data_IF_164894658169
#
_entry.id   IF_164894658169
#
_cell.length_a   1.000
_cell.length_b   1.000
_cell.length_c   1.000
_cell.angle_alpha   90.00
_cell.angle_beta   90.00
_cell.angle_gamma   90.00
#
_symmetry.space_group_name_H-M   'P 1'
#
loop_
_entity.id
_entity.type
_entity.pdbx_description
1 polymer ?
#
# COMPACT_ATOMS: atom_id res chain seq x y z
N UNK A 1 -25.68 -14.38 1.37
CA UNK A 1 -24.87 -13.24 2.21
C UNK A 1 -23.83 -12.93 1.07
N UNK A 2 -23.71 -11.53 0.89
CA UNK A 2 -22.79 -11.56 -0.43
C UNK A 2 -21.29 -10.57 0.12
N UNK A 3 -21.57 -11.29 1.38
CA UNK A 3 -19.87 -11.21 2.10
C UNK A 3 -18.90 -12.23 1.98
N UNK A 4 -17.04 -11.63 1.82
CA UNK A 4 -16.86 -12.62 1.58
C UNK A 4 -16.56 -13.56 2.90
N UNK A 5 -16.17 -15.38 2.69
CA UNK A 5 -16.33 -16.13 4.03
C UNK A 5 -15.04 -16.23 4.09
N UNK A 6 -13.92 -15.50 4.35
CA UNK A 6 -12.78 -15.36 4.67
C UNK A 6 -12.42 -13.78 4.84
N UNK A 7 -11.44 -13.85 5.46
CA UNK A 7 -10.84 -12.32 6.62
C UNK A 7 -9.41 -12.08 4.82
N UNK A 8 -9.28 -10.96 5.04
CA UNK A 8 -7.99 -10.38 4.22
C UNK A 8 -7.42 -9.33 4.98
N UNK A 9 -6.71 -8.99 4.72
CA UNK A 9 -5.15 -8.68 5.40
C UNK A 9 -4.61 -7.19 4.67
N UNK A 10 -4.23 -6.02 5.64
CA UNK A 10 -3.75 -5.00 5.19
C UNK A 10 -2.80 -4.85 5.57
N UNK A 11 -1.31 -4.80 5.01
CA UNK A 11 -0.60 -4.19 5.99
C UNK A 11 0.11 -2.40 5.88
N UNK A 12 0.28 -1.94 7.51
CA UNK A 12 0.18 -0.56 7.13
C UNK A 12 1.15 -0.47 8.36
N UNK A 13 1.14 1.49 8.98
CA UNK A 13 1.98 1.87 9.91
C UNK A 13 0.87 2.05 11.21
N UNK A 14 2.23 1.94 12.74
CA UNK A 14 0.92 2.83 13.68
C UNK A 14 0.24 4.25 13.15
N UNK A 15 1.05 4.89 12.41
CA UNK A 15 0.78 6.37 11.95
C UNK A 15 -0.71 6.07 11.78
N UNK A 16 -1.13 5.57 11.61
CA UNK A 16 -2.42 5.81 10.37
C UNK A 16 -3.25 5.12 11.68
N UNK A 17 -2.83 4.48 12.63
CA UNK A 17 -3.67 3.07 13.31
C UNK A 17 -5.61 4.16 14.49
N UNK A 18 -4.49 4.91 14.54
CA UNK A 18 -5.70 6.28 14.91
C UNK A 18 -7.23 6.55 14.45
N UNK A 19 -6.66 7.07 13.10
CA UNK A 19 -7.53 7.34 11.96
C UNK A 19 -8.53 6.29 11.91
N UNK A 20 -7.39 4.97 11.30
CA UNK A 20 -8.02 4.04 10.45
C UNK A 20 -9.36 3.30 12.13
N UNK A 21 -8.85 2.91 13.84
CA UNK A 21 -10.25 2.63 14.18
C UNK A 21 -10.70 3.45 14.90
N UNK A 22 -11.09 5.35 13.97
CA UNK A 22 -12.01 6.05 14.46
C UNK A 22 -12.62 6.60 13.31
N UNK A 23 -12.21 6.16 12.10
CA UNK A 23 -13.15 6.91 11.10
C UNK A 23 -13.83 5.25 10.03
N UNK A 24 -12.58 4.01 10.11
CA UNK A 24 -12.35 2.93 9.04
C UNK A 24 -11.51 3.18 8.51
N UNK A 25 -10.96 1.91 7.94
CA UNK A 25 -9.93 1.73 6.97
C UNK A 25 -10.02 2.20 6.02
N UNK A 26 -9.75 3.02 4.78
CA UNK A 26 -10.10 3.77 3.87
C UNK A 26 -11.21 4.93 3.69
N UNK A 27 -11.29 5.20 4.73
CA UNK A 27 -11.78 7.12 5.12
C UNK A 27 -10.80 7.66 4.78
N UNK A 28 -9.70 8.08 5.17
CA UNK A 28 -8.75 8.77 4.89
C UNK A 28 -7.64 8.30 4.14
N UNK A 29 -7.19 9.04 3.27
CA UNK A 29 -6.52 8.56 1.85
C UNK A 29 -5.14 9.82 1.70
N UNK A 30 -3.91 9.64 2.48
CA UNK A 30 -3.06 10.19 2.70
C UNK A 30 -2.50 10.99 1.21
N UNK A 31 -2.09 9.86 0.38
CA UNK A 31 -1.52 9.91 -0.78
C UNK A 31 -2.33 10.93 -1.42
N UNK A 32 -3.61 10.93 -1.46
CA UNK A 32 -4.42 11.72 -2.60
C UNK A 32 -4.39 13.28 -1.79
N UNK A 33 -5.00 13.23 -0.32
CA UNK A 33 -4.80 14.74 0.40
C UNK A 33 -3.43 15.13 0.04
N UNK A 34 -2.72 14.91 0.52
CA UNK A 34 -1.34 15.47 0.14
C UNK A 34 -0.37 15.54 -1.58
N UNK A 35 -1.62 15.21 -2.40
CA UNK A 35 -1.21 15.32 -3.91
C UNK A 35 0.69 14.20 -3.91
N UNK A 36 0.72 13.28 -3.43
CA UNK A 36 2.29 12.24 -2.94
C UNK A 36 2.15 12.24 -4.69
N UNK A 37 1.43 11.70 -5.28
CA UNK A 37 1.99 11.16 -6.51
C UNK A 37 2.18 12.47 -7.63
N UNK A 38 1.30 13.70 -7.25
CA UNK A 38 1.98 14.84 -8.14
C UNK A 38 3.42 14.99 -7.54
N UNK A 39 3.72 15.04 -6.46
CA UNK A 39 5.38 15.49 -5.65
C UNK A 39 6.24 14.54 -6.47
N UNK A 40 5.73 13.00 -6.28
CA UNK A 40 6.91 12.45 -7.26
C UNK A 40 7.28 12.85 -8.55
N UNK A 41 5.84 13.29 -9.27
CA UNK A 41 6.17 13.24 -10.77
C UNK A 41 6.71 14.57 -10.96
N UNK A 42 7.05 15.46 -10.21
CA UNK A 42 7.99 16.47 -10.05
C UNK A 42 9.60 16.32 -9.96
N UNK A 43 9.18 15.12 -8.66
CA UNK A 43 10.78 14.99 -8.69
C UNK A 43 11.47 14.20 -9.54
N UNK A 44 10.50 12.93 -10.62
CA UNK A 44 10.83 12.10 -11.41
C UNK A 44 11.52 13.17 -12.94
N UNK A 45 10.56 14.55 -12.85
CA UNK A 45 11.06 15.55 -13.84
C UNK A 45 12.17 15.99 -13.43
N UNK A 46 12.33 16.56 -12.42
CA UNK A 46 13.84 16.72 -12.05
C UNK A 46 14.90 16.07 -12.01
N UNK A 47 14.95 15.24 -11.76
CA UNK A 47 15.86 13.81 -12.15
C UNK A 47 16.54 13.42 -13.28
N UNK A 48 15.46 13.81 -14.30
CA UNK A 48 15.57 13.02 -15.50
C UNK A 48 16.55 14.50 -16.53
N UNK A 49 15.92 15.69 -16.06
CA UNK A 49 16.33 16.97 -16.61
C UNK A 49 17.79 17.09 -16.08
N UNK A 50 18.14 16.58 -14.72
CA UNK A 50 19.58 17.91 -14.08
C UNK A 50 20.03 16.49 -13.67
N UNK A 51 19.61 15.30 -13.57
CA UNK A 51 20.41 14.14 -12.52
C UNK A 51 20.31 12.50 -13.35
N UNK A 52 20.07 12.59 -14.70
CA UNK A 52 19.90 11.25 -15.75
C UNK A 52 20.86 10.04 -15.14
N UNK A 53 21.80 9.92 -14.84
CA UNK A 53 22.96 9.35 -14.69
C UNK A 53 23.61 9.46 -13.58
N UNK A 54 22.34 9.92 -12.39
CA UNK A 54 22.56 9.76 -10.89
C UNK A 54 22.65 8.38 -10.62
N UNK A 55 23.53 7.51 -9.69
CA UNK A 55 23.35 6.13 -9.89
C UNK A 55 22.07 5.62 -8.74
N UNK A 56 21.90 6.21 -7.98
CA UNK A 56 20.79 5.94 -7.07
C UNK A 56 19.71 6.43 -7.40
N UNK A 57 19.32 7.39 -8.29
CA UNK A 57 18.26 7.59 -9.14
C UNK A 57 17.89 6.63 -9.94
N UNK A 58 19.09 6.16 -10.88
CA UNK A 58 18.97 4.90 -12.25
C UNK A 58 18.42 3.75 -11.30
N UNK A 59 18.66 3.58 -9.97
CA UNK A 59 18.42 1.95 -9.22
C UNK A 59 16.95 2.20 -8.94
N UNK A 60 16.50 3.56 -8.66
CA UNK A 60 15.19 4.10 -8.24
C UNK A 60 14.03 4.23 -9.49
N UNK A 61 14.84 4.55 -10.78
CA UNK A 61 13.91 5.03 -11.17
C UNK A 61 13.20 4.65 -12.22
N UNK A 62 13.12 3.22 -12.26
CA UNK A 62 12.22 2.02 -13.15
C UNK A 62 10.90 2.63 -11.79
N UNK A 63 10.98 2.28 -10.26
CA UNK A 63 9.93 2.01 -10.03
C UNK A 63 8.87 3.44 -9.59
N UNK A 64 9.76 4.60 -9.52
CA UNK A 64 9.35 5.96 -9.69
C UNK A 64 8.32 6.72 -10.36
N UNK A 65 8.92 6.20 -12.03
CA UNK A 65 8.27 6.36 -13.45
C UNK A 65 6.94 5.33 -13.53
N UNK A 66 6.82 3.85 -12.93
CA UNK A 66 5.59 3.24 -13.37
C UNK A 66 4.65 3.87 -12.01
N UNK A 67 5.25 4.14 -11.12
CA UNK A 67 4.34 4.88 -9.84
C UNK A 67 3.48 6.36 -10.52
N UNK A 68 4.23 7.22 -10.93
CA UNK A 68 3.92 8.44 -11.54
C UNK A 68 2.85 7.82 -12.90
N UNK A 69 3.18 6.73 -14.00
CA UNK A 69 2.61 6.70 -14.36
C UNK A 69 0.82 5.88 -14.71
N UNK A 70 0.48 5.94 -13.41
CA UNK A 70 -0.43 4.75 -12.54
C UNK A 70 -0.81 3.33 -13.68
N UNK A 71 0.27 3.14 -13.95
CA UNK A 71 0.50 1.77 -14.57
C UNK A 71 0.13 0.42 -14.06
N UNK A 72 -0.83 -0.03 -14.72
CA UNK A 72 -1.53 -1.30 -14.87
C UNK A 72 -1.26 -2.22 -15.47
N UNK A 73 -0.07 -3.44 -14.67
CA UNK A 73 0.33 -4.18 -15.40
C UNK A 73 0.06 -5.54 -14.73
N UNK A 74 0.38 -6.83 -15.56
CA UNK A 74 0.04 -8.20 -15.22
C UNK A 74 0.43 -8.85 -13.79
N UNK A 75 1.66 -7.95 -13.27
CA UNK A 75 2.45 -8.26 -12.30
C UNK A 75 2.37 -7.31 -11.54
N UNK A 76 2.29 -5.94 -11.18
CA UNK A 76 2.16 -4.56 -10.51
C UNK A 76 0.77 -3.98 -10.77
N UNK A 77 0.64 -3.58 -9.93
CA UNK A 77 0.02 -2.51 -10.07
C UNK A 77 -0.15 -0.98 -9.04
N UNK A 78 -0.08 0.22 -9.92
CA UNK A 78 0.55 1.14 -9.08
C UNK A 78 -0.15 2.29 -9.33
N UNK A 79 -1.78 1.87 -8.74
CA UNK A 79 -3.06 2.50 -8.84
C UNK A 79 -2.85 3.26 -7.36
N UNK A 80 -2.48 4.72 -7.09
CA UNK A 80 -2.84 5.07 -6.16
C UNK A 80 -4.06 6.01 -6.17
N UNK A 81 -4.61 5.44 -5.54
CA UNK A 81 -5.93 6.89 -5.27
C UNK A 81 -7.78 6.36 -5.52
N UNK A 82 -7.59 5.02 -5.73
CA UNK A 82 -8.78 4.23 -5.42
C UNK A 82 -8.79 3.70 -3.85
N UNK A 83 -8.73 2.70 -3.38
CA UNK A 83 -9.36 2.07 -2.92
C UNK A 83 -8.12 1.98 -1.52
N UNK A 84 -8.81 0.94 -0.29
CA UNK A 84 -7.61 0.60 0.33
C UNK A 84 -7.13 -1.31 0.27
N UNK A 85 -6.01 -1.30 0.06
CA UNK A 85 -5.49 -2.66 -0.94
C UNK A 85 -5.79 -3.76 0.26
N UNK A 86 -6.10 -5.16 -0.34
CA UNK A 86 -6.14 -5.78 1.21
C UNK A 86 -5.16 -7.42 0.13
N UNK A 87 -4.33 -8.08 1.09
CA UNK A 87 -4.13 -9.33 0.56
C UNK A 87 -4.49 -10.36 1.02
N UNK A 88 -5.02 -11.55 0.43
CA UNK A 88 -5.49 -12.94 1.30
C UNK A 88 -4.38 -13.61 2.32
N UNK A 89 -3.11 -13.27 1.83
CA UNK A 89 -2.14 -13.72 2.74
C UNK A 89 -1.29 -12.91 4.05
N UNK A 90 -1.41 -13.25 5.34
CA UNK A 90 -0.89 -12.33 5.99
C UNK A 90 0.30 -11.96 6.03
N UNK A 91 1.57 -12.61 5.35
CA UNK A 91 2.65 -12.50 4.93
C UNK A 91 3.01 -11.43 3.94
N UNK A 92 2.05 -11.26 2.91
CA UNK A 92 2.02 -10.20 1.73
C UNK A 92 1.43 -9.10 2.53
N UNK A 93 0.59 -8.86 3.02
CA UNK A 93 0.67 -7.80 3.85
C UNK A 93 1.99 -7.39 5.26
N UNK A 94 2.45 -8.41 5.91
CA UNK A 94 3.83 -7.90 6.73
C UNK A 94 5.02 -7.06 5.88
N UNK A 95 4.68 -7.64 4.62
CA UNK A 95 5.54 -6.79 3.47
C UNK A 95 5.48 -5.41 3.03
N UNK A 96 4.07 -5.14 3.06
CA UNK A 96 3.74 -3.75 3.21
C UNK A 96 3.82 -2.78 4.53
N UNK A 97 3.40 -3.70 5.49
CA UNK A 97 3.43 -3.08 7.07
C UNK A 97 5.17 -2.97 7.38
N UNK A 98 6.39 -3.54 6.19
CA UNK A 98 7.08 -3.44 6.71
C UNK A 98 7.98 -2.24 6.15
N UNK A 99 7.26 -1.56 4.94
CA UNK A 99 7.53 -0.07 4.32
C UNK A 99 7.90 0.71 5.48
N UNK A 100 8.89 1.42 4.98
CA UNK A 100 9.17 2.67 6.14
C UNK A 100 8.34 3.72 7.04
N UNK A 101 7.38 3.81 5.98
CA UNK A 101 5.53 4.82 6.67
C UNK A 101 5.19 3.78 6.05
N UNK A 102 4.68 2.53 6.41
CA UNK A 102 3.49 1.61 6.26
C UNK A 102 2.75 2.07 4.49
N UNK A 103 2.93 3.18 4.16
CA UNK A 103 2.60 3.49 2.66
C UNK A 103 3.53 3.29 1.40
N UNK A 104 3.00 2.32 0.31
CA UNK A 104 4.30 2.15 -0.58
C UNK A 104 4.63 3.95 -1.13
N UNK A 105 3.83 4.45 -1.64
CA UNK A 105 3.99 6.02 -2.47
C UNK A 105 4.68 6.61 -1.37
N UNK A 106 4.09 7.24 0.00
CA UNK A 106 5.03 7.99 0.48
C UNK A 106 6.64 7.63 1.34
N UNK A 107 6.40 6.08 1.03
CA UNK A 107 7.95 5.98 1.48
C UNK A 107 8.79 6.07 -0.03
N UNK A 108 7.93 6.17 -0.96
CA UNK A 108 8.87 6.35 -2.14
C UNK A 108 9.05 8.21 -2.80
N UNK A 109 8.15 9.21 -1.81
CA UNK A 109 8.38 10.49 -2.03
C UNK A 109 9.75 11.01 -1.21
N UNK A 110 9.32 10.20 0.01
CA UNK A 110 10.55 10.53 1.01
C UNK A 110 12.01 9.91 0.71
N UNK A 111 12.02 8.89 0.13
CA UNK A 111 13.18 8.57 -0.50
C UNK A 111 14.01 8.98 -1.66
N UNK A 112 12.70 9.42 -2.71
CA UNK A 112 12.87 10.48 -3.92
C UNK A 112 13.36 12.28 -3.18
N UNK A 113 12.56 12.23 -2.32
CA UNK A 113 13.32 13.74 -1.53
C UNK A 113 14.54 13.47 -1.00
N UNK A 114 15.00 12.54 -0.51
CA UNK A 114 15.97 12.27 -0.14
C UNK A 114 17.65 12.40 -0.94
N UNK A 115 17.14 11.88 -1.71
CA UNK A 115 18.17 11.71 -2.54
C UNK A 115 18.21 13.30 -3.82
N UNK A 116 17.20 13.44 -3.86
CA UNK A 116 17.03 15.17 -4.34
C UNK A 116 17.60 16.17 -3.61
N UNK A 117 17.38 16.16 -2.46
CA UNK A 117 18.10 16.86 -1.26
C UNK A 117 19.47 16.76 -1.05
N UNK A 118 20.07 16.00 -1.10
CA UNK A 118 21.80 15.34 -1.59
C UNK A 118 22.28 16.52 -2.32
N UNK A 119 21.62 16.55 -3.88
CA UNK A 119 22.06 16.68 -5.17
C UNK A 119 21.90 18.14 -4.98
N UNK A 120 20.24 18.59 -4.86
CA UNK A 120 19.82 20.08 -5.11
C UNK A 120 18.92 20.36 -3.92
N UNK A 121 19.60 21.36 -3.02
CA UNK A 121 18.34 21.20 -1.88
C UNK A 121 17.15 21.73 -1.98
N UNK A 122 17.53 23.24 -2.56
CA UNK A 122 16.48 23.86 -2.86
C UNK A 122 15.23 23.32 -3.85
N UNK A 123 16.40 22.48 -5.04
CA UNK A 123 14.95 22.09 -5.91
C UNK A 123 13.67 20.98 -5.44
N UNK A 124 14.55 20.53 -3.95
CA UNK A 124 13.94 19.17 -3.59
C UNK A 124 13.02 19.62 -2.34
N UNK A 125 13.25 20.80 -1.83
CA UNK A 125 12.29 21.62 -0.80
C UNK A 125 11.52 22.70 -1.58
N UNK A 126 11.74 23.02 -2.86
CA UNK A 126 10.30 23.79 -3.57
C UNK A 126 9.54 22.49 -4.40
N UNK A 127 9.78 20.94 -4.02
CA UNK A 127 8.71 20.43 -4.00
C UNK A 127 7.98 20.07 -3.40
N UNK A 128 8.94 19.30 -2.32
CA UNK A 128 8.12 18.59 -0.95
C UNK A 128 8.68 19.89 0.10
N UNK A 129 8.72 20.79 0.15
CA UNK A 129 9.01 21.71 1.45
C UNK A 129 8.62 21.31 2.89
N UNK A 130 10.17 21.91 3.45
CA UNK A 130 9.67 21.33 5.57
C UNK A 130 9.17 21.27 5.94
N UNK A 131 7.83 22.69 5.67
CA UNK A 131 6.58 22.92 6.70
C UNK A 131 5.71 22.23 6.01
N UNK A 132 5.82 21.38 5.14
CA UNK A 132 4.70 20.39 4.66
C UNK A 132 4.08 19.61 5.55
N UNK A 133 2.62 19.20 5.75
CA UNK A 133 2.00 18.64 7.29
C UNK A 133 2.41 17.87 6.89
N UNK A 134 2.61 16.91 6.37
CA UNK A 134 3.05 15.44 5.75
C UNK A 134 4.54 15.08 6.43
N UNK A 135 4.99 15.70 6.87
CA UNK A 135 6.57 15.66 7.30
C UNK A 135 6.28 15.93 8.63
N UNK A 136 5.12 16.60 9.45
CA UNK A 136 5.19 16.48 10.57
C UNK A 136 4.52 15.05 11.16
N UNK A 137 3.68 14.85 10.03
CA UNK A 137 2.84 13.21 10.62
C UNK A 137 4.12 11.99 10.47
N UNK A 138 4.64 12.19 9.85
CA UNK A 138 5.95 10.84 9.62
C UNK A 138 7.48 11.14 10.34
N UNK A 139 7.07 12.44 10.90
CA UNK A 139 8.33 12.10 12.15
C UNK A 139 8.18 11.21 13.36
N UNK A 140 6.76 10.96 13.52
CA UNK A 140 6.39 10.56 14.72
C UNK A 140 7.06 8.83 14.57
N UNK A 141 7.10 8.14 15.99
CA UNK A 141 7.28 7.19 15.66
C UNK A 141 6.43 5.68 15.39
N UNK A 142 6.72 4.76 14.64
CA UNK A 142 6.33 3.65 13.85
C UNK A 142 6.65 2.58 14.16
N UNK A 143 5.54 1.77 14.02
CA UNK A 143 5.60 0.55 14.32
C UNK A 143 4.92 -0.44 12.84
N UNK A 144 5.31 -1.71 12.27
CA UNK A 144 4.39 -2.21 11.55
C UNK A 144 3.24 -2.87 12.22
N UNK A 145 2.30 -2.73 11.82
CA UNK A 145 0.94 -2.86 12.06
C UNK A 145 0.20 -4.01 11.07
N UNK A 146 -0.57 -5.20 11.35
CA UNK A 146 -1.42 -5.45 10.34
C UNK A 146 -2.67 -5.95 10.67
N UNK A 147 -3.59 -5.36 9.49
CA UNK A 147 -5.15 -5.85 10.26
C UNK A 147 -5.64 -6.65 9.26
N UNK A 148 -6.59 -7.64 10.11
CA UNK A 148 -7.19 -8.43 9.83
C UNK A 148 -9.14 -7.40 9.59
N UNK A 149 -9.50 -8.26 8.34
CA UNK A 149 -10.19 -7.58 7.97
C UNK A 149 -11.64 -8.11 7.91
N UNK A 150 -12.60 -8.20 7.85
CA UNK A 150 -13.36 -9.19 8.15
C UNK A 150 -14.95 -8.97 7.57
N UNK A 151 -16.01 -9.48 7.27
CA UNK A 151 -17.52 -8.89 6.80
C UNK A 151 -17.52 -7.97 5.33
N UNK A 152 -15.96 -8.05 4.60
CA UNK A 152 -16.02 -7.70 3.21
C UNK A 152 -17.27 -8.09 2.48
N UNK A 153 -17.76 -6.81 1.39
CA UNK A 153 -18.69 -7.46 0.96
C UNK A 153 -18.04 -7.63 -0.63
N UNK A 154 -18.23 -8.56 -1.49
CA UNK A 154 -17.45 -9.21 -2.56
C UNK A 154 -17.72 -7.76 -3.93
N UNK A 155 -19.37 -7.15 -3.60
CA UNK A 155 -19.39 -5.66 -4.67
C UNK A 155 -18.88 -4.58 -4.11
N UNK A 156 -17.94 -4.35 -3.22
CA UNK A 156 -17.10 -3.06 -2.68
C UNK A 156 -15.12 -3.54 -3.39
N UNK A 157 -14.91 -4.83 -3.76
CA UNK A 157 -13.75 -5.45 -3.87
C UNK A 157 -13.56 -5.59 -5.71
N UNK A 158 -12.28 -5.10 -6.17
CA UNK A 158 -11.62 -4.93 -7.32
C UNK A 158 -10.81 -5.82 -7.45
N UNK A 159 -10.14 -6.13 -8.64
CA UNK A 159 -8.96 -7.35 -8.39
C UNK A 159 -7.88 -6.44 -8.46
N UNK A 160 -6.49 -6.36 -8.01
CA UNK A 160 -5.35 -5.70 -8.22
C UNK A 160 -5.01 -5.33 -9.88
N UNK A 161 -5.23 -6.02 -10.68
CA UNK A 161 -5.78 -5.44 -12.41
C UNK A 161 -6.80 -4.96 -13.04
N UNK A 162 -7.79 -4.17 -12.10
CA UNK A 162 -8.94 -3.51 -12.30
C UNK A 162 -10.24 -4.16 -12.62
N UNK A 163 -10.01 -5.49 -13.05
CA UNK A 163 -10.90 -7.10 -13.63
C UNK A 163 -11.71 -6.97 -12.87
N UNK A 164 -12.64 -7.97 -12.58
CA UNK A 164 -13.97 -8.42 -12.06
C UNK A 164 -13.32 -9.70 -11.13
N UNK A 165 -13.85 -9.59 -9.83
CA UNK A 165 -12.86 -10.41 -9.06
C UNK A 165 -13.43 -11.87 -9.17
N UNK A 166 -15.00 -12.11 -9.91
CA UNK A 166 -15.39 -13.47 -9.75
C UNK A 166 -14.64 -14.77 -9.50
N UNK A 167 -14.15 -15.19 -10.73
CA UNK A 167 -13.19 -16.03 -11.19
C UNK A 167 -12.09 -15.75 -9.94
N UNK A 168 -11.10 -15.01 -9.86
CA UNK A 168 -10.73 -14.81 -8.23
C UNK A 168 -11.17 -15.33 -7.61
N UNK A 169 -12.44 -15.11 -6.68
CA UNK A 169 -13.16 -15.09 -5.67
C UNK A 169 -13.36 -16.97 -5.39
N UNK A 170 -13.84 -17.12 -6.74
CA UNK A 170 -14.21 -18.38 -7.00
C UNK A 170 -13.23 -19.65 -6.67
N UNK A 171 -11.86 -19.32 -7.17
CA UNK A 171 -10.76 -19.87 -7.25
C UNK A 171 -10.19 -19.56 -5.51
N UNK A 172 -10.04 -18.62 -5.19
CA UNK A 172 -9.76 -18.22 -3.68
C UNK A 172 -10.67 -19.26 -2.93
N UNK A 173 -12.09 -19.43 -3.18
CA UNK A 173 -13.15 -20.50 -2.13
C UNK A 173 -12.79 -21.54 -2.24
N UNK A 174 -12.44 -21.89 -3.85
CA UNK A 174 -11.95 -23.88 -3.62
C UNK A 174 -10.82 -23.95 -3.33
N UNK A 175 -9.77 -22.95 -3.19
CA UNK A 175 -8.33 -23.16 -2.11
C UNK A 175 -8.51 -22.99 -0.61
N UNK A 176 -9.36 -22.16 -0.38
CA UNK A 176 -9.58 -22.20 1.11
C UNK A 176 -10.33 -23.51 1.87
N UNK A 177 -11.77 -24.06 0.95
CA UNK A 177 -12.00 -25.17 1.42
C UNK A 177 -11.44 -26.45 1.22
N UNK A 178 -10.36 -27.05 -0.09
CA UNK A 178 -9.66 -27.69 -0.51
C UNK A 178 -8.05 -27.61 0.41
N UNK A 179 -8.00 -28.48 1.43
CA UNK A 179 -7.00 -29.03 2.24
C UNK A 179 -5.85 -29.22 1.35
N UNK A 180 -5.47 -29.03 0.04
CA UNK A 180 -4.07 -29.55 -0.57
C UNK A 180 -2.54 -28.46 -0.45
N UNK A 181 -1.99 -28.86 0.51
CA UNK A 181 -0.85 -28.04 1.22
C UNK A 181 0.39 -27.94 0.61
N UNK A 182 0.42 -27.78 -0.81
CA UNK A 182 1.60 -27.55 -1.85
C UNK A 182 1.57 -26.47 -2.26
N UNK A 183 0.43 -26.73 -3.50
CA UNK A 183 0.76 -25.33 -4.65
C UNK A 183 -0.50 -24.16 -4.48
N UNK A 184 -0.63 -23.89 -3.02
CA UNK A 184 -1.46 -23.22 -2.59
C UNK A 184 -1.25 -21.81 -1.80
N UNK A 185 0.46 -22.14 -1.15
CA UNK A 185 0.55 -20.92 -0.95
C UNK A 185 1.69 -20.15 -1.66
N UNK A 186 1.95 -20.12 -3.16
CA UNK A 186 2.79 -19.21 -4.15
C UNK A 186 1.71 -18.60 -4.39
N UNK A 187 0.33 -19.41 -5.08
CA UNK A 187 -0.77 -18.50 -5.33
C UNK A 187 -1.23 -17.67 -5.13
N UNK A 188 -1.80 -17.95 -3.37
CA UNK A 188 -2.69 -17.10 -2.71
C UNK A 188 -1.41 -15.88 -1.91
N UNK A 189 -0.13 -16.00 -2.32
CA UNK A 189 0.96 -15.09 -2.40
C UNK A 189 0.68 -13.70 -3.23
N UNK A 190 -0.01 -13.92 -4.69
CA UNK A 190 0.25 -13.04 -5.85
C UNK A 190 -1.68 -12.03 -5.79
N UNK A 191 -2.83 -12.97 -5.03
CA UNK A 191 -3.84 -12.03 -5.18
C UNK A 191 -3.87 -10.89 -4.45
N UNK A 192 -4.43 -10.15 -4.73
CA UNK A 192 -4.21 -8.45 -3.93
C UNK A 192 -6.04 -8.49 -4.14
N UNK A 193 -6.41 -7.47 -3.67
CA UNK A 193 -7.91 -6.64 -3.93
C UNK A 193 -7.62 -4.99 -3.95
N UNK A 194 -8.38 -4.67 -4.04
CA UNK A 194 -8.90 -3.03 -3.77
C UNK A 194 -10.06 -2.99 -3.37
N UNK A 195 -10.31 -2.29 -2.08
CA UNK A 195 -11.82 -1.71 -1.53
C UNK A 195 -11.56 -0.56 -1.92
N UNK A 196 -13.00 -0.36 -2.29
CA UNK A 196 -13.51 0.97 -2.58
C UNK A 196 -14.67 1.45 -1.54
N UNK A 197 -14.92 0.60 -0.21
CA UNK A 197 -15.45 0.71 0.62
C UNK A 197 -14.41 1.26 1.29
N UNK A 198 -15.59 2.09 2.67
CA UNK A 198 -14.70 2.20 3.55
C UNK A 198 -15.30 0.89 4.50
N UNK A 199 -13.76 0.33 5.20
CA UNK A 199 -14.29 -0.41 6.63
C UNK A 199 -14.61 0.12 7.79
N UNK A 200 -15.41 -0.56 8.41
CA UNK A 200 -15.64 0.03 9.83
C UNK A 200 -14.73 -0.62 11.03
N UNK A 201 -14.49 0.13 11.85
CA UNK A 201 -13.63 -0.38 12.71
C UNK A 201 -13.81 -1.84 13.67
N UNK A 202 -15.23 -1.99 13.58
CA UNK A 202 -15.63 -3.18 14.48
C UNK A 202 -15.62 -4.09 13.15
N UNK A 203 -14.87 -4.50 12.37
CA UNK A 203 -14.60 -4.96 11.35
C UNK A 203 -12.90 -5.53 11.19
N UNK A 204 -12.54 -4.87 11.98
CA UNK A 204 -10.91 -4.73 11.65
C UNK A 204 -10.11 -5.64 13.21
N UNK A 205 -9.37 -6.32 13.22
CA UNK A 205 -8.71 -7.00 14.34
C UNK A 205 -7.03 -6.32 14.02
N UNK A 206 -6.45 -5.89 14.94
CA UNK A 206 -5.10 -5.29 14.65
C UNK A 206 -3.67 -6.26 15.32
N UNK A 207 -3.05 -6.62 15.13
CA UNK A 207 -1.37 -6.91 15.07
C UNK A 207 -0.19 -6.35 14.75
N UNK A 208 -0.10 -5.97 16.11
CA UNK A 208 1.47 -5.04 16.29
C UNK A 208 2.40 -6.00 16.63
N UNK A 209 3.49 -5.88 15.43
CA UNK A 209 5.23 -6.74 15.28
C UNK A 209 5.27 -7.50 15.91
N UNK A 210 4.90 -7.48 17.68
CA UNK A 210 5.26 -8.83 18.43
C UNK A 210 4.34 -9.45 18.54
N UNK A 211 3.15 -9.69 17.86
CA UNK A 211 2.34 -10.31 17.82
C UNK A 211 1.49 -10.94 16.37
N UNK A 212 2.31 -10.16 15.54
CA UNK A 212 2.53 -10.65 13.88
C UNK A 212 2.64 -12.24 13.55
N UNK A 213 3.22 -13.01 14.66
CA UNK A 213 3.25 -14.54 14.14
C UNK A 213 2.10 -15.33 15.41
N UNK A 214 1.36 -14.73 15.39
CA UNK A 214 -0.12 -14.98 15.95
C UNK A 214 -1.34 -15.54 14.91
N UNK A 215 -0.53 -14.55 13.50
CA UNK A 215 -1.32 -14.65 12.43
C UNK A 215 -0.91 -16.17 11.30
N UNK A 216 -0.23 -16.69 11.83
CA UNK A 216 0.90 -17.45 10.87
C UNK A 216 0.86 -19.24 11.38
N UNK A 217 0.06 -19.28 12.80
CA UNK A 217 -0.78 -20.45 13.62
C UNK A 217 -2.06 -20.70 13.47
#
# INVERSE_FOLDING_TARGET
MNTLPFALYHGTSSLFLESIMTQGLGAERPVLQHSVIEMIAKMVDAFEARFPMNKEWMDYSWFAKRMVANEDGQRFSFRYGGGAYYSVCPGRALGFARKRHGSEAISALVELHEILHRLAPDLADSIYPCDHDLREFLAQPASPVILKVSRIDKGDLRAENGGPIGETLDYMTEIFFMKSKGVQAVQREQTNFECLAVVPPEHIEVFHADRIAELFV
#
